data_IF_969916295108
#
_entry.id   IF_969916295108
#
_cell.length_a   1.000
_cell.length_b   1.000
_cell.length_c   1.000
_cell.angle_alpha   90.00
_cell.angle_beta   90.00
_cell.angle_gamma   90.00
#
_symmetry.space_group_name_H-M   'P 1'
#
loop_
_entity.id
_entity.type
_entity.pdbx_description
1 polymer ?
#
# COMPACT_ATOMS: atom_id res chain seq x y z
N UNK A 1 4.55 7.48 -0.23
CA UNK A 1 2.86 8.07 0.46
C UNK A 1 2.28 8.13 1.33
N UNK A 2 2.16 8.01 2.89
CA UNK A 2 1.44 7.66 4.25
C UNK A 2 0.00 8.11 3.99
N UNK A 3 -1.10 7.33 4.30
CA UNK A 3 -2.28 7.64 4.67
C UNK A 3 -2.90 6.68 5.73
N UNK A 4 -4.11 7.46 5.85
CA UNK A 4 -4.84 7.11 7.20
C UNK A 4 -6.67 6.86 7.32
N UNK A 5 -6.74 5.94 7.74
CA UNK A 5 -8.53 5.86 7.44
C UNK A 5 -9.12 6.76 8.70
N UNK A 6 -8.05 7.84 10.25
CA UNK A 6 -8.58 8.11 11.26
C UNK A 6 -8.13 7.50 12.26
N UNK A 7 -7.36 5.62 12.26
CA UNK A 7 -7.44 4.86 13.09
C UNK A 7 -6.18 4.52 13.33
N UNK A 8 -5.69 4.20 11.88
CA UNK A 8 -4.57 3.57 11.53
C UNK A 8 -3.97 4.08 9.93
N UNK A 9 -2.44 3.91 10.13
CA UNK A 9 -1.82 4.24 8.99
C UNK A 9 -0.95 3.16 7.76
N UNK A 10 -0.72 3.87 6.79
CA UNK A 10 -0.10 2.50 5.81
C UNK A 10 0.38 3.44 4.74
N UNK A 11 1.37 3.14 3.84
CA UNK A 11 2.19 3.17 2.94
C UNK A 11 2.09 2.75 1.86
N UNK A 12 1.56 3.74 0.67
CA UNK A 12 2.17 3.22 -0.43
C UNK A 12 3.17 2.51 -0.84
N UNK A 13 3.67 1.52 -1.76
CA UNK A 13 4.80 0.76 -2.51
C UNK A 13 4.20 0.56 -3.76
N UNK A 14 3.68 0.20 -3.92
CA UNK A 14 3.77 -0.10 -5.87
C UNK A 14 2.05 0.62 -6.32
N UNK A 15 2.04 0.66 -7.31
CA UNK A 15 0.55 1.09 -8.13
C UNK A 15 0.47 -0.01 -9.52
N UNK A 16 -0.01 -0.69 -10.11
CA UNK A 16 0.03 -1.33 -11.15
C UNK A 16 -1.75 -1.08 -11.60
N UNK A 17 -1.77 -1.18 -13.26
CA UNK A 17 -2.59 -1.47 -13.70
C UNK A 17 -3.81 -2.44 -13.69
N UNK A 18 -3.07 -3.42 -13.66
CA UNK A 18 -3.77 -4.80 -13.59
C UNK A 18 -4.01 -5.22 -12.15
N UNK A 19 -5.44 -5.56 -11.57
CA UNK A 19 -5.28 -6.14 -10.64
C UNK A 19 -4.73 -7.18 -10.17
N UNK A 20 -4.63 -8.19 -10.59
CA UNK A 20 -3.68 -9.57 -11.12
C UNK A 20 -2.38 -9.37 -10.31
N UNK A 21 -1.67 -8.31 -11.23
CA UNK A 21 -0.47 -8.10 -10.56
C UNK A 21 -0.15 -7.33 -9.20
N UNK A 22 -1.24 -6.61 -8.95
CA UNK A 22 -0.61 -5.95 -7.91
C UNK A 22 -1.28 -7.15 -6.64
N UNK A 23 -2.35 -8.09 -6.84
CA UNK A 23 -2.68 -9.06 -5.69
C UNK A 23 -1.30 -9.66 -5.89
N UNK A 24 -0.85 -10.28 -6.40
CA UNK A 24 0.30 -10.93 -6.58
C UNK A 24 1.41 -10.56 -6.02
N UNK A 25 1.49 -8.74 -6.26
CA UNK A 25 2.63 -8.03 -5.20
C UNK A 25 2.29 -8.28 -4.01
N UNK A 26 0.97 -7.60 -3.47
CA UNK A 26 0.59 -8.25 -2.45
C UNK A 26 1.02 -9.64 -1.27
N UNK A 27 0.68 -10.58 -2.57
CA UNK A 27 0.24 -11.70 -1.62
C UNK A 27 2.33 -12.32 -1.75
N UNK A 28 3.20 -11.54 -2.22
CA UNK A 28 4.41 -11.78 -2.10
C UNK A 28 4.77 -11.26 -1.41
N UNK A 29 4.41 -10.07 -1.20
CA UNK A 29 5.16 -8.85 0.57
C UNK A 29 3.95 -10.12 1.66
N UNK A 30 3.25 -10.51 1.68
CA UNK A 30 2.58 -10.99 2.96
C UNK A 30 3.55 -12.51 2.85
N UNK A 31 4.11 -13.11 1.89
CA UNK A 31 4.91 -14.35 2.34
C UNK A 31 6.15 -13.78 2.89
N UNK A 32 6.60 -12.71 2.92
CA UNK A 32 7.80 -11.99 3.03
C UNK A 32 7.25 -11.58 5.20
N UNK A 33 6.26 -11.82 5.90
CA UNK A 33 6.01 -10.89 6.43
C UNK A 33 5.55 -9.73 6.38
N UNK A 34 5.00 -9.21 5.94
CA UNK A 34 4.57 -8.21 5.71
C UNK A 34 3.41 -8.20 5.89
N UNK A 35 2.52 -7.16 6.19
CA UNK A 35 0.84 -6.67 6.30
C UNK A 35 0.50 -5.49 5.20
N UNK A 36 0.81 -6.29 3.66
CA UNK A 36 0.41 -5.89 2.61
C UNK A 36 -1.35 -5.95 2.20
N UNK A 37 -1.78 -5.31 1.30
CA UNK A 37 -2.93 -4.91 0.85
C UNK A 37 -2.89 -3.94 -0.72
N UNK A 38 -4.13 -4.87 -1.33
CA UNK A 38 -4.52 -3.74 -2.60
C UNK A 38 -5.51 -3.00 -2.15
N UNK A 39 -5.73 -1.43 -2.44
CA UNK A 39 -6.32 -0.50 -2.73
C UNK A 39 -6.67 0.21 -4.08
N UNK A 40 -8.28 -0.16 -4.60
CA UNK A 40 -8.39 0.11 -5.29
C UNK A 40 -8.47 2.29 -5.24
N UNK A 41 -7.94 3.16 -6.82
CA UNK A 41 -8.33 4.37 -7.15
C UNK A 41 -8.32 4.52 -8.11
N UNK A 42 -9.45 4.99 -8.54
CA UNK A 42 -9.95 5.45 -9.50
C UNK A 42 -9.66 6.52 -9.59
N UNK A 43 -9.27 7.23 -11.03
CA UNK A 43 -8.79 8.45 -11.39
C UNK A 43 -9.49 9.22 -12.31
N UNK A 44 -10.92 9.96 -11.91
CA UNK A 44 -11.64 10.58 -13.00
C UNK A 44 -11.48 10.63 -13.96
N UNK A 45 -10.45 11.61 -13.76
CA UNK A 45 -9.93 13.12 -14.79
C UNK A 45 -9.51 12.02 -16.00
N UNK A 46 -9.06 10.27 -16.04
CA UNK A 46 -8.41 9.46 -16.42
C UNK A 46 -9.34 8.71 -16.87
N UNK A 47 -10.72 8.13 -16.21
CA UNK A 47 -11.03 7.29 -16.58
C UNK A 47 -10.15 5.78 -16.40
N UNK A 48 -9.75 5.49 -15.69
CA UNK A 48 -8.59 4.32 -14.88
C UNK A 48 -8.31 4.27 -14.09
N UNK A 49 -9.01 3.18 -13.81
CA UNK A 49 -8.66 2.45 -12.38
C UNK A 49 -7.55 1.92 -12.51
N UNK A 50 -6.86 2.30 -11.24
CA UNK A 50 -5.07 1.65 -10.28
C UNK A 50 -5.88 0.96 -9.15
N UNK A 51 -4.68 0.04 -9.31
CA UNK A 51 -4.92 -1.18 -8.02
C UNK A 51 -3.25 -0.52 -7.06
N UNK A 52 -3.45 -0.29 -6.20
CA UNK A 52 -2.08 0.73 -5.36
C UNK A 52 -1.98 -0.33 -4.06
N UNK A 53 -0.54 -1.10 -3.75
CA UNK A 53 -0.60 -1.72 -2.77
C UNK A 53 0.06 -1.30 -1.58
N UNK A 54 -0.04 -1.68 -0.64
CA UNK A 54 0.09 -0.64 0.42
C UNK A 54 0.27 -1.76 1.42
N UNK A 55 1.69 -1.14 2.98
CA UNK A 55 1.87 -1.43 3.82
C UNK A 55 1.48 -1.21 5.13
N UNK A 56 0.88 -1.33 5.94
CA UNK A 56 0.21 -0.78 7.03
C UNK A 56 -0.34 -1.53 8.36
N UNK A 57 -1.14 -1.24 8.87
CA UNK A 57 -1.73 -1.06 10.47
C UNK A 57 -0.97 -0.97 11.39
N UNK A 58 -0.37 0.13 11.43
CA UNK A 58 0.45 0.93 11.98
C UNK A 58 -0.23 2.28 12.60
N UNK A 59 0.07 2.23 14.17
CA UNK A 59 -1.24 2.63 15.15
C UNK A 59 -0.56 4.20 15.25
N UNK A 60 0.78 4.80 14.66
CA UNK A 60 0.68 6.03 14.76
C UNK A 60 2.03 6.36 12.97
N UNK A 61 1.72 7.36 12.86
CA UNK A 61 2.32 8.17 11.55
C UNK A 61 3.25 8.03 11.79
N UNK A 62 4.16 7.85 13.20
CA UNK A 62 5.72 8.26 12.91
C UNK A 62 6.14 6.65 12.93
N UNK A 63 5.37 5.43 13.33
CA UNK A 63 5.35 3.95 13.31
C UNK A 63 5.88 3.71 11.59
N UNK A 64 4.67 4.28 10.86
CA UNK A 64 4.51 4.15 9.58
C UNK A 64 5.80 4.56 9.08
N UNK A 65 6.32 6.10 9.25
CA UNK A 65 7.32 6.71 8.89
C UNK A 65 8.94 5.50 8.86
N UNK A 66 8.91 5.52 9.99
CA UNK A 66 10.21 4.60 10.65
C UNK A 66 9.86 3.08 9.73
N UNK A 67 9.13 2.57 9.43
CA UNK A 67 8.72 1.09 8.78
C UNK A 67 9.31 1.43 7.64
N UNK A 68 8.42 2.44 6.65
CA UNK A 68 9.11 2.62 5.67
C UNK A 68 10.39 2.86 5.11
N UNK A 69 10.82 4.02 6.20
CA UNK A 69 12.08 4.10 5.95
C UNK A 69 13.43 2.84 5.95
N UNK A 70 12.74 2.04 6.95
CA UNK A 70 13.89 0.60 6.91
C UNK A 70 13.26 0.13 6.17
N UNK A 71 11.89 -0.37 5.22
CA UNK A 71 11.82 -1.20 4.40
C UNK A 71 12.57 -0.45 2.59
N UNK A 72 12.26 0.61 2.54
CA UNK A 72 13.06 1.19 1.17
C UNK A 72 14.57 1.33 1.39
N UNK A 73 15.20 0.69 2.43
CA UNK A 73 16.57 0.52 2.15
C UNK A 73 17.26 -0.11 1.92
#
# INVERSE_FOLDING_TARGET
MIFTDGKLFCFQIAAFRSRERAEKEAARLLDTGENAFVVEAYLSELQIKWYRVRIGFFKTINEAREYRKRFMK
#
